data_IF_767167454678
#
_entry.id   IF_767167454678
#
_cell.length_a   1.000
_cell.length_b   1.000
_cell.length_c   1.000
_cell.angle_alpha   90.00
_cell.angle_beta   90.00
_cell.angle_gamma   90.00
#
_symmetry.space_group_name_H-M   'P 1'
#
loop_
_entity.id
_entity.type
_entity.pdbx_description
1 polymer ?
#
# COMPACT_ATOMS: atom_id res chain seq x y z
N UNK A 1 28.43 14.72 -28.89
CA UNK A 1 27.42 14.74 -30.11
C UNK A 1 25.86 14.48 -29.02
N UNK A 2 25.26 15.44 -28.51
CA UNK A 2 23.72 15.21 -27.84
C UNK A 2 22.80 15.45 -28.87
N UNK A 3 22.38 13.80 -29.26
CA UNK A 3 21.31 13.04 -29.83
C UNK A 3 20.00 14.39 -29.60
N UNK A 4 19.83 14.98 -30.34
CA UNK A 4 18.62 15.78 -30.48
C UNK A 4 17.52 14.45 -30.13
N UNK A 5 17.09 13.71 -29.12
CA UNK A 5 15.73 13.22 -29.40
C UNK A 5 14.62 14.14 -30.35
N UNK A 6 13.67 13.48 -30.89
CA UNK A 6 12.80 13.74 -31.50
C UNK A 6 11.21 14.22 -30.72
N UNK A 7 10.81 15.34 -30.76
CA UNK A 7 9.35 15.49 -29.66
C UNK A 7 8.49 13.76 -29.79
N UNK A 8 8.70 13.14 -31.25
CA UNK A 8 7.93 11.80 -31.08
C UNK A 8 8.43 10.70 -30.48
N UNK A 9 10.26 10.62 -30.24
CA UNK A 9 10.39 9.91 -29.43
C UNK A 9 10.51 9.98 -27.92
N UNK A 10 10.69 11.11 -27.59
CA UNK A 10 10.34 11.77 -25.90
C UNK A 10 8.38 11.20 -25.53
N UNK A 11 7.96 11.60 -26.40
CA UNK A 11 6.85 11.31 -26.13
C UNK A 11 6.43 9.38 -26.02
N UNK A 12 6.78 8.68 -26.96
CA UNK A 12 6.74 7.86 -27.05
C UNK A 12 7.43 7.10 -25.59
N UNK A 13 8.51 7.59 -25.26
CA UNK A 13 9.39 7.31 -24.24
C UNK A 13 8.32 7.69 -22.67
N UNK A 14 7.59 9.01 -22.88
CA UNK A 14 6.57 9.36 -21.71
C UNK A 14 5.44 8.41 -21.73
N UNK A 15 4.80 7.73 -22.92
CA UNK A 15 3.78 6.38 -22.66
C UNK A 15 4.39 5.40 -22.10
N UNK A 16 5.54 5.03 -22.54
CA UNK A 16 6.03 3.74 -21.79
C UNK A 16 6.39 3.41 -20.51
N UNK A 17 6.89 4.90 -20.06
CA UNK A 17 7.10 5.15 -18.75
C UNK A 17 5.73 5.18 -17.63
N UNK A 18 4.49 5.56 -18.85
CA UNK A 18 2.97 5.53 -17.91
C UNK A 18 2.41 4.39 -17.76
N UNK A 19 3.10 3.60 -19.19
CA UNK A 19 2.36 1.90 -18.82
C UNK A 19 3.16 0.89 -17.48
N UNK A 20 4.45 1.51 -17.43
CA UNK A 20 5.52 1.25 -16.25
C UNK A 20 4.79 1.35 -14.71
N UNK A 21 4.82 2.55 -14.85
CA UNK A 21 3.89 3.28 -13.75
C UNK A 21 2.90 2.52 -13.16
N UNK A 22 1.75 2.08 -13.98
CA UNK A 22 0.47 1.27 -14.13
C UNK A 22 1.03 -0.05 -13.50
N UNK A 23 2.02 -0.10 -13.95
CA UNK A 23 2.00 -1.85 -13.99
C UNK A 23 2.51 -2.52 -12.44
N UNK A 24 3.75 -0.91 -12.38
CA UNK A 24 3.74 -1.20 -10.54
C UNK A 24 3.26 -1.00 -10.07
N UNK A 25 2.08 -0.06 -10.10
CA UNK A 25 1.12 0.65 -9.18
C UNK A 25 0.15 -0.97 -9.13
N UNK A 26 -0.26 -1.99 -10.11
CA UNK A 26 -0.83 -2.89 -10.19
C UNK A 26 0.21 -4.13 -9.50
N UNK A 27 1.39 -4.30 -9.11
CA UNK A 27 1.86 -4.63 -8.56
C UNK A 27 1.30 -5.18 -6.86
N UNK A 28 1.05 -6.58 -6.80
CA UNK A 28 0.06 -6.50 -5.77
C UNK A 28 1.24 -6.92 -4.26
N UNK A 29 1.07 -6.51 -3.20
CA UNK A 29 1.85 -6.35 -1.94
C UNK A 29 2.45 -7.84 -2.22
N UNK A 30 3.37 -8.32 -1.70
CA UNK A 30 3.54 -9.84 -1.24
C UNK A 30 2.94 -10.22 -0.68
N UNK A 31 1.88 -11.14 -0.42
CA UNK A 31 1.20 -11.87 0.31
C UNK A 31 1.50 -12.22 1.61
N UNK A 32 2.82 -12.41 1.88
CA UNK A 32 3.61 -12.52 2.98
C UNK A 32 2.89 -11.60 3.80
N UNK A 33 3.77 -10.42 3.45
CA UNK A 33 3.48 -9.13 4.30
C UNK A 33 2.56 -8.80 4.70
N UNK A 34 1.10 -8.73 3.78
CA UNK A 34 0.11 -8.44 4.18
C UNK A 34 -0.84 -9.81 5.36
N UNK A 35 0.28 -11.16 5.37
CA UNK A 35 0.15 -11.90 6.31
C UNK A 35 0.61 -11.96 7.52
N UNK A 36 1.29 -11.47 7.32
CA UNK A 36 2.72 -10.71 8.61
C UNK A 36 1.74 -9.96 9.05
N UNK A 37 1.40 -8.40 8.35
CA UNK A 37 0.53 -7.61 9.09
C UNK A 37 -1.22 -8.04 9.57
N UNK A 38 -1.71 -9.37 9.20
CA UNK A 38 -2.81 -9.94 9.60
C UNK A 38 -2.69 -10.37 11.25
N UNK A 39 -1.27 -11.54 10.95
CA UNK A 39 -1.11 -12.14 12.16
C UNK A 39 -0.89 -10.92 13.08
N UNK A 40 -0.02 -9.82 13.23
CA UNK A 40 0.44 -8.73 14.01
C UNK A 40 -0.49 -8.40 14.92
N UNK A 41 -1.98 -8.14 13.48
CA UNK A 41 -2.90 -7.07 14.18
C UNK A 41 -3.68 -8.12 14.86
N UNK A 42 -3.97 -9.98 15.10
CA UNK A 42 -4.42 -10.28 15.56
C UNK A 42 -3.66 -10.57 17.49
N UNK A 43 -2.40 -10.80 16.88
CA UNK A 43 -1.68 -11.31 18.13
C UNK A 43 -1.61 -10.03 18.96
N UNK A 44 -2.15 -8.59 18.46
CA UNK A 44 -2.10 -7.35 19.59
C UNK A 44 -3.87 -7.42 20.05
N UNK A 45 -4.49 -7.80 19.14
CA UNK A 45 -5.47 -8.21 19.69
C UNK A 45 -5.94 -8.69 20.84
N UNK A 46 -5.23 -10.15 20.66
CA UNK A 46 -4.81 -11.60 21.73
C UNK A 46 -4.56 -10.86 22.87
N UNK A 47 -3.65 -10.02 22.88
CA UNK A 47 -2.58 -9.16 23.95
C UNK A 47 -3.38 -8.41 24.82
N UNK A 48 -4.37 -7.60 24.01
CA UNK A 48 -5.39 -6.38 24.51
C UNK A 48 -6.26 -7.00 25.35
N UNK A 49 -6.61 -8.38 25.11
CA UNK A 49 -8.01 -9.12 25.35
C UNK A 49 -7.51 -9.76 26.77
N UNK A 50 -6.15 -10.09 26.83
CA UNK A 50 -5.77 -10.89 27.72
C UNK A 50 -5.40 -10.02 29.26
N UNK A 51 -5.17 -8.84 28.41
CA UNK A 51 -4.80 -7.76 29.78
C UNK A 51 -6.33 -7.47 30.58
N UNK A 52 -7.17 -7.69 29.29
CA UNK A 52 -8.31 -7.09 30.14
C UNK A 52 -9.26 -8.22 30.92
N UNK A 53 -8.50 -9.27 30.89
CA UNK A 53 -9.08 -10.18 31.84
C UNK A 53 -8.49 -10.21 32.69
N UNK A 54 -7.40 -10.24 33.17
CA UNK A 54 -6.10 -10.15 33.58
C UNK A 54 -6.88 -8.66 34.70
N UNK A 55 -7.14 -7.36 34.12
CA UNK A 55 -7.71 -6.67 35.09
C UNK A 55 -8.96 -6.94 36.17
N UNK A 56 -9.48 -7.87 34.89
CA UNK A 56 -11.17 -8.29 35.54
C UNK A 56 -10.82 -9.05 36.87
N UNK A 57 -10.18 -9.91 36.13
CA UNK A 57 -9.86 -11.52 37.53
C UNK A 57 -9.18 -10.92 38.63
N UNK A 58 -7.76 -9.47 38.26
CA UNK A 58 -7.27 -8.92 40.04
C UNK A 58 -8.63 -8.10 40.54
N UNK A 59 -9.47 -7.50 39.74
CA UNK A 59 -10.96 -6.73 40.16
C UNK A 59 -11.84 -7.51 41.12
N UNK A 60 -11.66 -8.45 40.45
CA UNK A 60 -12.87 -9.89 41.39
C UNK A 60 -12.40 -10.45 42.43
N UNK A 61 -10.61 -10.27 42.75
CA UNK A 61 -10.17 -10.99 43.73
C UNK A 61 -9.83 -9.77 44.73
N UNK A 62 -9.47 -8.23 44.64
CA UNK A 62 -9.82 -7.54 45.20
C UNK A 62 -10.79 -7.29 45.97
N UNK A 63 -11.97 -7.40 45.24
CA UNK A 63 -13.33 -7.34 45.75
C UNK A 63 -13.55 -8.13 46.68
N UNK A 64 -13.10 -8.05 47.85
CA UNK A 64 -13.76 -8.93 49.29
C UNK A 64 -15.15 -8.48 49.45
N UNK A 65 -15.96 -8.87 48.90
CA UNK A 65 -17.53 -9.48 49.00
C UNK A 65 -18.25 -10.43 48.29
N UNK A 66 -18.76 -11.39 48.58
CA UNK A 66 -19.14 -12.98 47.52
C UNK A 66 -20.29 -11.94 46.80
N UNK A 67 -19.95 -11.82 45.55
CA UNK A 67 -20.52 -11.90 44.33
C UNK A 67 -21.61 -12.84 44.19
N UNK A 68 -22.70 -13.69 44.47
CA UNK A 68 -22.50 -15.14 43.88
C UNK A 68 -22.85 -15.18 42.26
N UNK A 69 -22.02 -16.13 42.12
CA UNK A 69 -21.87 -16.43 40.36
C UNK A 69 -23.14 -17.29 40.01
N UNK A 70 -24.47 -16.01 39.99
CA UNK A 70 -25.80 -16.39 39.25
C UNK A 70 -25.74 -15.70 38.58
N UNK A 71 -24.57 -14.58 37.91
CA UNK A 71 -24.95 -13.69 36.85
C UNK A 71 -23.68 -13.71 36.01
N UNK A 72 -23.12 -14.63 35.67
CA UNK A 72 -22.50 -14.72 34.31
C UNK A 72 -22.20 -16.25 33.54
N UNK A 73 -23.25 -16.17 32.68
CA UNK A 73 -22.95 -16.90 31.26
C UNK A 73 -22.38 -16.08 30.43
N UNK A 74 -20.74 -16.17 30.73
CA UNK A 74 -19.80 -15.45 30.28
C UNK A 74 -18.64 -15.79 29.75
N UNK A 75 -18.21 -17.47 31.06
CA UNK A 75 -16.94 -18.26 30.38
C UNK A 75 -16.43 -18.45 29.03
N UNK A 76 -17.49 -18.69 28.17
CA UNK A 76 -17.80 -19.23 26.65
C UNK A 76 -17.20 -18.04 25.55
N UNK A 77 -17.29 -16.69 26.25
CA UNK A 77 -16.91 -15.59 25.16
C UNK A 77 -15.51 -15.02 24.89
N UNK A 78 -14.95 -15.37 26.02
CA UNK A 78 -13.39 -15.24 25.39
C UNK A 78 -12.98 -16.33 25.06
N UNK A 79 -13.27 -17.83 25.45
CA UNK A 79 -12.47 -18.51 24.71
C UNK A 79 -13.30 -18.52 23.14
N UNK A 80 -14.26 -18.72 22.97
CA UNK A 80 -14.89 -18.69 21.54
C UNK A 80 -14.64 -17.09 20.62
N UNK A 81 -14.32 -16.43 21.16
CA UNK A 81 -13.47 -15.28 20.41
C UNK A 81 -12.19 -15.56 20.27
N UNK A 82 -11.63 -16.20 20.64
CA UNK A 82 -10.05 -16.59 20.94
C UNK A 82 -9.87 -17.68 19.83
N UNK A 83 -10.98 -18.70 19.82
CA UNK A 83 -10.76 -20.06 18.94
C UNK A 83 -11.26 -19.69 17.36
N UNK A 84 -12.25 -18.42 17.16
CA UNK A 84 -12.66 -17.96 16.14
C UNK A 84 -11.62 -16.83 15.10
N UNK A 85 -10.55 -16.64 16.33
CA UNK A 85 -9.73 -15.86 15.98
C UNK A 85 -7.90 -16.57 15.16
N UNK A 86 -8.23 -18.03 15.57
CA UNK A 86 -7.42 -19.03 14.85
C UNK A 86 -7.85 -19.38 14.13
N UNK A 87 -9.01 -19.91 14.20
CA UNK A 87 -9.56 -20.47 12.43
C UNK A 87 -9.73 -19.61 11.75
N UNK A 88 -10.41 -18.20 11.95
CA UNK A 88 -10.06 -17.36 10.92
C UNK A 88 -8.81 -17.07 10.16
N UNK A 89 -8.19 -16.95 11.19
CA UNK A 89 -6.25 -16.95 10.34
C UNK A 89 -5.89 -17.82 9.62
N UNK A 90 -6.42 -19.60 9.94
CA UNK A 90 -6.22 -20.72 9.25
C UNK A 90 -7.29 -20.61 7.72
N UNK A 91 -8.11 -20.07 7.82
CA UNK A 91 -9.19 -20.11 6.93
C UNK A 91 -8.53 -18.90 5.87
N UNK A 92 -8.27 -17.81 6.47
CA UNK A 92 -7.44 -16.89 5.87
C UNK A 92 -5.94 -17.78 5.10
N UNK A 93 -5.25 -18.19 5.62
CA UNK A 93 -3.85 -18.64 5.02
C UNK A 93 -4.33 -19.46 4.08
N UNK A 94 -5.36 -20.60 4.12
CA UNK A 94 -5.71 -21.46 2.96
C UNK A 94 -5.87 -21.07 2.07
N UNK A 95 -7.03 -19.47 2.21
CA UNK A 95 -7.75 -18.97 0.67
C UNK A 95 -6.54 -18.32 0.19
N UNK A 96 -5.42 -17.91 0.82
CA UNK A 96 -4.26 -17.15 0.31
C UNK A 96 -3.48 -17.89 -0.52
N UNK A 97 -3.28 -19.24 0.11
CA UNK A 97 -2.67 -20.20 -0.42
C UNK A 97 -3.59 -20.29 -1.70
N UNK A 98 -4.41 -20.88 -2.03
CA UNK A 98 -5.72 -21.40 -2.59
C UNK A 98 -4.86 -20.44 -4.03
N UNK A 99 -5.22 -19.17 -3.78
CA UNK A 99 -5.59 -18.03 -4.36
C UNK A 99 -3.80 -17.27 -4.95
N UNK A 100 -2.45 -18.08 -4.24
CA UNK A 100 -1.56 -18.31 -4.95
C UNK A 100 -1.36 -19.40 -6.07
N UNK A 101 -1.97 -20.61 -6.16
CA UNK A 101 -1.86 -21.67 -6.81
C UNK A 101 -3.04 -21.92 -8.36
N UNK A 102 -4.15 -20.20 -8.05
CA UNK A 102 -5.08 -20.42 -9.21
C UNK A 102 -3.91 -18.97 -10.40
N UNK A 103 -3.70 -18.07 -9.66
CA UNK A 103 -3.23 -16.76 -10.00
C UNK A 103 -1.67 -16.54 -10.16
N UNK A 104 -1.76 -17.19 -11.70
CA UNK A 104 -0.14 -17.54 -12.06
C UNK A 104 0.64 -16.15 -11.61
N UNK A 105 1.84 -16.33 -10.36
CA UNK A 105 2.36 -15.22 -9.41
C UNK A 105 2.30 -13.74 -10.35
N UNK A 106 1.28 -13.29 -10.14
CA UNK A 106 1.73 -11.63 -10.53
C UNK A 106 2.76 -11.00 -9.74
N UNK A 107 3.67 -10.47 -10.52
CA UNK A 107 4.66 -9.71 -10.03
C UNK A 107 4.98 -9.16 -8.21
N UNK A 108 5.78 -9.69 -6.95
CA UNK A 108 5.12 -9.08 -6.38
C UNK A 108 6.12 -7.85 -5.90
N UNK A 109 6.08 -6.98 -5.37
CA UNK A 109 7.62 -6.20 -4.76
C UNK A 109 6.85 -5.34 -3.35
N UNK A 110 8.29 -5.56 -2.46
CA UNK A 110 7.90 -4.86 -1.45
C UNK A 110 7.65 -3.92 -1.39
N UNK A 111 7.04 -3.40 -0.27
CA UNK A 111 5.84 -2.44 -0.10
C UNK A 111 6.99 -0.80 -0.17
N UNK A 112 8.19 -0.99 0.20
CA UNK A 112 9.07 -0.46 0.16
C UNK A 112 9.88 -0.21 -0.48
N UNK A 113 9.54 -1.23 -1.57
CA UNK A 113 10.57 -1.12 -3.13
C UNK A 113 9.77 -0.42 -4.07
N UNK A 114 8.30 -0.96 -3.88
CA UNK A 114 7.31 -0.47 -4.72
C UNK A 114 7.56 1.47 -4.46
N UNK A 115 7.73 1.51 -3.53
CA UNK A 115 7.42 3.09 -3.57
C UNK A 115 8.46 3.93 -4.39
N UNK A 116 10.19 3.39 -3.81
CA UNK A 116 11.35 3.72 -4.19
C UNK A 116 10.85 3.67 -5.84
N UNK A 117 10.49 2.58 -6.37
CA UNK A 117 10.49 2.42 -7.80
C UNK A 117 9.86 3.36 -8.13
N UNK A 118 8.34 3.42 -7.89
CA UNK A 118 6.91 4.43 -8.62
C UNK A 118 7.95 5.77 -8.35
N UNK A 119 8.48 6.36 -7.27
CA UNK A 119 9.08 7.76 -7.12
C UNK A 119 10.21 7.63 -8.12
N UNK A 120 10.92 6.87 -8.50
CA UNK A 120 12.20 6.95 -9.30
C UNK A 120 11.20 6.93 -10.76
N UNK A 121 10.42 6.63 -11.43
CA UNK A 121 9.58 6.35 -12.40
C UNK A 121 8.52 7.70 -12.45
N UNK A 122 7.82 8.13 -11.65
CA UNK A 122 7.65 9.65 -11.56
C UNK A 122 8.57 10.54 -11.60
N UNK A 123 9.65 10.26 -11.29
CA UNK A 123 10.84 11.49 -11.68
C UNK A 123 10.87 11.58 -12.76
N UNK A 124 11.39 9.97 -13.42
CA UNK A 124 12.04 10.01 -14.64
C UNK A 124 11.00 10.73 -15.78
N UNK A 125 9.57 10.25 -15.60
CA UNK A 125 8.91 10.65 -16.28
C UNK A 125 8.48 12.16 -16.56
N UNK A 126 8.61 12.70 -15.47
CA UNK A 126 8.68 14.24 -15.29
C UNK A 126 9.85 14.86 -16.09
N UNK A 127 11.00 14.35 -15.66
CA UNK A 127 12.19 14.82 -16.79
C UNK A 127 11.76 15.01 -17.60
N UNK A 128 11.48 13.82 -18.75
CA UNK A 128 10.78 13.78 -19.99
C UNK A 128 9.93 15.09 -20.10
N UNK A 129 9.00 14.98 -19.00
CA UNK A 129 8.10 16.01 -19.45
C UNK A 129 8.40 17.61 -19.70
N UNK A 130 9.39 18.12 -18.72
CA UNK A 130 10.25 18.97 -19.21
C UNK A 130 10.61 18.96 -20.07
N UNK A 131 11.25 18.17 -20.63
CA UNK A 131 12.14 18.10 -22.28
C UNK A 131 11.21 18.00 -23.18
N UNK A 132 10.03 17.57 -22.80
CA UNK A 132 8.96 17.54 -23.95
C UNK A 132 8.59 18.96 -24.00
N UNK A 133 8.36 19.81 -22.81
CA UNK A 133 7.84 21.18 -22.95
C UNK A 133 9.17 22.18 -23.21
N UNK A 134 10.50 21.92 -23.21
CA UNK A 134 11.28 22.43 -23.85
C UNK A 134 11.16 22.63 -25.45
N UNK A 135 11.31 21.28 -26.03
CA UNK A 135 10.92 21.18 -27.52
C UNK A 135 9.58 21.48 -28.08
N UNK A 136 8.39 21.85 -27.55
CA UNK A 136 7.38 22.39 -27.87
C UNK A 136 7.59 23.61 -27.83
N UNK A 137 8.53 24.25 -26.83
CA UNK A 137 7.91 25.92 -26.85
C UNK A 137 9.48 26.32 -27.87
N UNK A 138 10.50 25.68 -28.04
CA UNK A 138 11.41 25.90 -29.04
C UNK A 138 10.63 26.01 -30.41
N UNK A 139 9.77 24.84 -30.81
CA UNK A 139 9.54 24.53 -32.18
C UNK A 139 7.91 24.84 -32.20
N UNK A 140 7.23 25.15 -31.51
CA UNK A 140 5.83 25.46 -31.12
C UNK A 140 4.83 24.61 -31.85
N UNK A 141 5.15 23.18 -31.06
CA UNK A 141 4.46 22.05 -31.60
C UNK A 141 3.11 21.98 -30.82
N UNK A 142 2.24 21.21 -30.95
CA UNK A 142 0.87 21.37 -30.07
C UNK A 142 1.49 20.67 -28.80
N UNK A 143 1.29 20.73 -27.59
CA UNK A 143 1.23 19.94 -26.38
C UNK A 143 0.80 18.65 -26.26
N UNK A 144 0.81 17.71 -25.82
CA UNK A 144 0.41 16.36 -25.28
C UNK A 144 -1.09 16.52 -24.65
N UNK A 145 -2.04 15.91 -24.51
CA UNK A 145 -3.26 16.14 -23.54
C UNK A 145 -2.34 15.09 -22.29
N UNK A 146 -2.62 15.63 -21.83
CA UNK A 146 -2.95 14.83 -20.16
C UNK A 146 -1.03 15.51 -19.47
N UNK A 147 -0.67 16.47 -20.04
CA UNK A 147 0.57 17.05 -19.56
C UNK A 147 0.69 17.46 -18.18
N UNK A 148 1.21 17.27 -17.44
CA UNK A 148 1.37 17.59 -16.03
C UNK A 148 1.58 19.27 -15.95
N UNK A 149 1.00 19.67 -15.66
CA UNK A 149 0.48 21.25 -15.31
C UNK A 149 1.94 22.18 -14.41
N UNK A 150 2.54 21.04 -13.95
CA UNK A 150 3.64 21.59 -13.25
C UNK A 150 4.71 21.47 -13.88
N UNK A 151 4.84 20.56 -14.94
CA UNK A 151 6.21 20.56 -15.75
C UNK A 151 5.88 21.77 -16.86
N UNK A 152 4.48 21.85 -17.80
CA UNK A 152 4.53 23.27 -18.19
C UNK A 152 4.93 24.64 -17.98
N UNK A 153 4.80 24.84 -16.12
CA UNK A 153 4.83 25.67 -15.70
C UNK A 153 6.55 25.62 -14.90
N UNK A 154 7.05 25.18 -15.54
CA UNK A 154 9.34 24.34 -14.95
C UNK A 154 9.18 24.79 -13.14
N UNK A 155 7.96 24.03 -12.78
CA UNK A 155 7.88 23.87 -11.69
C UNK A 155 9.33 22.42 -10.92
N UNK A 156 9.72 23.16 -10.05
CA UNK A 156 10.79 22.04 -9.28
C UNK A 156 10.07 20.17 -9.03
N UNK A 157 10.43 19.01 -9.67
CA UNK A 157 9.74 17.99 -9.00
C UNK A 157 9.53 17.80 -7.48
N UNK A 158 10.50 17.96 -6.93
CA UNK A 158 10.21 18.03 -5.21
C UNK A 158 8.77 19.00 -4.60
N UNK A 159 9.11 19.82 -5.50
CA UNK A 159 8.07 21.30 -5.02
C UNK A 159 6.45 20.78 -5.45
N UNK A 160 6.95 20.74 -6.71
CA UNK A 160 5.29 20.14 -7.89
C UNK A 160 5.03 18.74 -6.90
N UNK A 161 5.72 17.82 -6.34
CA UNK A 161 5.38 16.93 -5.17
C UNK A 161 5.02 16.98 -3.99
N UNK A 162 5.43 17.90 -3.48
CA UNK A 162 5.00 18.72 -2.17
C UNK A 162 3.42 19.15 -2.22
N UNK A 163 3.63 19.82 -3.08
CA UNK A 163 2.08 20.47 -3.96
C UNK A 163 1.14 19.88 -3.72
N UNK A 164 1.50 18.25 -4.67
CA UNK A 164 0.52 17.79 -5.30
C UNK A 164 -0.43 17.71 -6.48
N UNK A 165 0.75 18.68 -7.17
CA UNK A 165 0.48 18.95 -8.54
C UNK A 165 1.15 18.17 -9.67
N UNK A 166 1.40 16.87 -9.57
CA UNK A 166 2.17 16.13 -10.24
C UNK A 166 0.86 15.05 -10.78
N UNK A 167 -0.42 15.63 -10.97
CA UNK A 167 -1.49 14.76 -11.53
C UNK A 167 -2.26 15.63 -12.38
#
# INVERSE_FOLDING_TARGET
MTQHQTLQAVRNEISALTDEIMAVRRCALPMDAALAGVRQQLEAARARFAATLDITARNIAVATRPWTMETFTGDAMPWLAYSLGDALLTEIEQRVSAIRADAGNPPTLPAAERAAKLDELERRRYMLEMQEEFIVTETGAARRPGVTPAAVLGIPFDAAKLAGVLE
#
